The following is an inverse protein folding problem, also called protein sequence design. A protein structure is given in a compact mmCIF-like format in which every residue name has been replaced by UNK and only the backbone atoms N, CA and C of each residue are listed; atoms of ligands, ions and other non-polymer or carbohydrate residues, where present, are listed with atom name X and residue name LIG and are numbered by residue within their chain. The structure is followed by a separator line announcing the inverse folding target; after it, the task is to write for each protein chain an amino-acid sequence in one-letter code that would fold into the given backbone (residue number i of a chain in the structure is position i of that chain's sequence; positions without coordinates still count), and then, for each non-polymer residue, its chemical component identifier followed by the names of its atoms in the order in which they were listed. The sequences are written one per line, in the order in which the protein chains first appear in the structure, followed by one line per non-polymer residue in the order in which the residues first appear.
data_IF_696633011705
#
_entry.id   IF_696633011705
#
_cell.length_a   1.000
_cell.length_b   1.000
_cell.length_c   1.000
_cell.angle_alpha   90.00
_cell.angle_beta   90.00
_cell.angle_gamma   90.00
#
_symmetry.space_group_name_H-M   'P 1'
#
loop_
_entity.id
_entity.type
_entity.pdbx_description
1 polymer ?
#
# COMPACT_ATOMS: atom_id res chain seq x y z
N UNK A 1 0.40 1.14 10.82
CA UNK A 1 1.45 1.80 9.92
C UNK A 1 1.97 2.91 9.73
N UNK A 2 1.45 4.42 9.82
CA UNK A 2 1.51 6.15 9.38
C UNK A 2 2.31 6.61 10.93
N UNK A 3 2.37 6.02 12.04
CA UNK A 3 2.46 6.34 13.20
C UNK A 3 4.17 5.87 13.11
N UNK A 4 4.32 4.74 12.71
CA UNK A 4 5.67 4.21 12.79
C UNK A 4 6.46 4.72 11.57
N UNK A 5 5.84 4.71 10.02
CA UNK A 5 6.50 5.45 9.26
C UNK A 5 6.98 7.48 9.25
N UNK A 6 6.04 7.57 10.02
CA UNK A 6 6.70 8.54 10.66
C UNK A 6 7.86 8.89 11.89
N UNK A 7 7.85 7.75 12.48
CA UNK A 7 9.09 7.33 13.44
C UNK A 7 9.74 7.27 12.53
N UNK A 8 9.99 6.92 11.21
CA UNK A 8 11.16 6.50 10.63
C UNK A 8 11.41 4.89 10.35
N UNK A 9 10.46 3.85 11.15
CA UNK A 9 10.19 2.63 11.87
C UNK A 9 9.89 2.29 10.63
N UNK A 10 10.05 2.16 9.47
CA UNK A 10 10.06 1.47 8.38
C UNK A 10 9.71 0.39 8.45
N UNK A 11 10.42 -0.58 9.09
CA UNK A 11 10.15 -2.13 9.28
C UNK A 11 8.61 -1.85 10.01
N UNK A 12 8.47 -1.69 11.27
CA UNK A 12 7.26 -1.96 12.07
C UNK A 12 6.33 -0.88 10.93
N UNK A 13 6.39 -0.02 10.01
CA UNK A 13 5.22 0.38 9.23
C UNK A 13 4.67 -0.31 8.61
N UNK A 14 5.60 -1.42 7.65
CA UNK A 14 5.60 -2.19 6.58
C UNK A 14 4.32 -3.40 7.44
N UNK A 15 4.42 -3.89 8.87
CA UNK A 15 4.20 -4.63 9.12
C UNK A 15 2.84 -4.48 9.87
N UNK A 16 2.50 -3.39 9.84
CA UNK A 16 1.23 -2.88 10.26
C UNK A 16 0.15 -2.80 9.05
N UNK A 17 0.77 -2.45 7.99
CA UNK A 17 0.47 -2.08 6.77
C UNK A 17 -0.14 -3.63 6.05
N UNK A 18 0.82 -4.11 6.52
CA UNK A 18 0.20 -5.82 5.97
C UNK A 18 -0.75 -6.34 6.52
N UNK A 19 -0.55 -6.55 7.85
CA UNK A 19 -1.81 -6.51 9.19
C UNK A 19 -2.97 -6.11 8.23
N UNK A 20 -3.13 -4.43 8.38
CA UNK A 20 -4.30 -3.92 7.30
C UNK A 20 -4.94 -5.07 5.86
N UNK A 21 -4.05 -5.16 5.52
CA UNK A 21 -4.43 -6.17 4.26
C UNK A 21 -4.81 -7.24 4.56
N UNK A 22 -4.01 -8.25 5.65
CA UNK A 22 -4.90 -9.29 5.60
C UNK A 22 -5.81 -9.48 6.67
N UNK A 23 -6.40 -8.40 7.21
CA UNK A 23 -7.84 -8.26 7.96
C UNK A 23 -8.88 -7.92 6.96
N UNK A 24 -8.54 -7.67 5.43
CA UNK A 24 -9.60 -7.50 4.43
C UNK A 24 -9.83 -8.87 4.19
N UNK A 25 -10.86 -9.39 3.85
CA UNK A 25 -11.09 -11.12 3.37
C UNK A 25 -10.78 -10.53 1.96
N UNK A 26 -10.67 -11.89 1.25
CA UNK A 26 -10.43 -12.01 -0.69
C UNK A 26 -11.96 -11.53 -0.97
N UNK A 27 -13.08 -11.48 -0.65
CA UNK A 27 -14.47 -11.71 -1.09
C UNK A 27 -14.51 -10.27 -0.96
N UNK A 28 -14.09 -8.99 -0.21
CA UNK A 28 -14.15 -7.81 -0.16
C UNK A 28 -13.09 -7.02 -1.00
N UNK A 29 -12.44 -7.91 -1.09
CA UNK A 29 -10.95 -7.29 -2.32
C UNK A 29 -11.45 -6.79 -3.58
N UNK A 30 -12.68 -8.06 -4.31
CA UNK A 30 -13.09 -8.15 -5.83
C UNK A 30 -14.21 -7.02 -5.95
N UNK A 31 -15.02 -6.23 -4.70
CA UNK A 31 -16.14 -5.41 -4.25
C UNK A 31 -15.89 -4.29 -3.84
N UNK A 32 -16.30 -3.19 -4.62
CA UNK A 32 -16.58 -1.67 -4.44
C UNK A 32 -15.09 -1.08 -3.71
N UNK A 33 -14.79 0.12 -3.93
CA UNK A 33 -13.69 0.68 -3.53
C UNK A 33 -13.41 0.69 -1.96
N UNK A 34 -12.68 -0.63 -1.78
CA UNK A 34 -12.23 -0.27 -0.08
C UNK A 34 -11.12 1.05 -0.24
N UNK A 35 -11.23 1.62 0.43
CA UNK A 35 -10.35 2.93 -0.05
C UNK A 35 -9.41 2.66 1.40
N UNK A 36 -9.67 2.21 2.54
CA UNK A 36 -8.52 1.74 3.94
C UNK A 36 -7.63 0.42 3.52
N UNK A 37 -8.15 -0.08 2.28
CA UNK A 37 -7.08 -1.66 1.74
C UNK A 37 -6.29 -0.55 0.51
N UNK A 38 -6.42 0.52 -0.62
CA UNK A 38 -6.10 1.03 -1.47
C UNK A 38 -5.18 1.85 -0.46
N UNK A 39 -4.99 2.21 0.89
CA UNK A 39 -4.47 3.52 1.86
C UNK A 39 -3.01 2.83 2.02
N UNK A 40 -3.66 1.62 2.37
CA UNK A 40 -2.56 0.17 2.71
C UNK A 40 -1.58 -0.04 1.92
N UNK A 41 -2.16 -0.65 0.87
CA UNK A 41 -1.24 -0.59 -0.27
C UNK A 41 -0.12 0.72 -0.56
N UNK A 42 -0.71 1.45 -0.86
CA UNK A 42 -0.37 3.09 -1.05
C UNK A 42 0.55 3.20 -0.33
N UNK A 43 0.66 3.42 1.35
CA UNK A 43 1.22 3.59 2.32
C UNK A 43 2.28 2.38 2.08
N UNK A 44 2.03 0.66 1.97
CA UNK A 44 3.24 0.11 2.11
C UNK A 44 3.76 -0.34 0.81
N UNK A 45 3.94 0.56 -0.51
CA UNK A 45 4.73 0.85 -1.78
C UNK A 45 5.49 2.16 -1.01
N UNK A 46 4.86 2.84 -0.72
CA UNK A 46 5.81 4.51 0.18
C UNK A 46 6.81 3.97 1.25
N UNK A 47 6.14 2.65 1.50
CA UNK A 47 7.37 2.46 2.78
C UNK A 47 8.97 1.92 1.98
N UNK A 48 8.25 0.64 1.18
CA UNK A 48 8.93 -0.35 0.70
C UNK A 48 9.91 0.65 -0.41
N UNK A 49 9.67 1.67 -0.93
CA UNK A 49 10.65 2.41 -1.45
C UNK A 49 11.50 3.48 -0.87
N UNK A 50 11.07 3.40 0.41
CA UNK A 50 12.09 4.59 1.29
C UNK A 50 12.92 3.32 1.73
N UNK A 51 12.84 1.94 1.82
CA UNK A 51 13.56 0.76 2.35
C UNK A 51 14.47 0.69 1.12
N UNK A 52 13.71 1.14 -0.22
CA UNK A 52 14.70 0.33 -1.79
C UNK A 52 14.22 -0.50 -2.39
N UNK A 53 13.34 -1.22 -1.64
CA UNK A 53 12.86 -2.54 -1.95
C UNK A 53 11.32 -2.10 -3.60
N UNK A 54 12.30 -1.65 -4.34
CA UNK A 54 11.36 -1.17 -5.57
C UNK A 54 10.60 -2.30 -6.08
N UNK A 55 11.27 -3.61 -6.35
CA UNK A 55 10.18 -4.84 -6.76
C UNK A 55 8.61 -4.55 -6.46
N UNK A 56 8.94 -4.79 -4.88
CA UNK A 56 7.53 -5.05 -3.92
C UNK A 56 6.92 -3.89 -4.17
N UNK A 57 7.60 -2.69 -4.21
CA UNK A 57 6.57 -1.25 -3.94
C UNK A 57 5.74 -1.26 -5.27
N UNK A 58 6.49 -2.02 -6.56
CA UNK A 58 5.01 -2.09 -7.77
C UNK A 58 3.92 -2.43 -7.47
N UNK A 59 4.64 -3.91 -7.09
CA UNK A 59 3.19 -4.99 -6.71
C UNK A 59 2.48 -3.93 -5.93
N UNK A 60 2.69 -3.56 -5.22
CA UNK A 60 1.94 -2.54 -3.83
C UNK A 60 1.03 -1.16 -5.17
N UNK A 61 1.63 -0.71 -5.98
CA UNK A 61 1.19 -0.17 -6.83
C UNK A 61 0.00 -0.40 -7.82
N UNK A 62 0.57 -1.92 -8.25
CA UNK A 62 -0.34 -2.66 -9.04
C UNK A 62 -2.01 -3.07 -8.29
N UNK A 63 -1.76 -3.83 -7.53
CA UNK A 63 -2.98 -3.85 -6.28
C UNK A 63 -3.35 -2.35 -5.81
N UNK A 64 -2.41 -1.60 -5.87
CA UNK A 64 -3.69 -0.45 -5.27
C UNK A 64 -4.31 0.12 -6.89
N UNK A 65 -3.84 0.34 -8.02
CA UNK A 65 -4.52 0.66 -8.87
C UNK A 65 -5.83 -0.68 -9.53
N UNK A 66 -5.90 -1.46 -9.18
CA UNK A 66 -6.76 -2.55 -9.63
C UNK A 66 -7.99 -2.41 -8.79
N UNK A 67 -7.54 -1.72 -7.29
CA UNK A 67 -8.40 -1.60 -6.68
C UNK A 67 -9.20 -0.35 -6.97
N UNK A 68 -8.02 0.85 -7.40
CA UNK A 68 -8.96 1.96 -7.93
C UNK A 68 -8.02 3.01 -8.89
N UNK A 69 -8.34 2.62 -10.34
CA UNK A 69 -7.60 2.82 -10.80
C UNK A 69 -7.42 4.81 -11.15
N UNK A 70 -8.43 5.40 -10.80
CA UNK A 70 -8.39 7.00 -10.61
C UNK A 70 -7.60 7.26 -9.37
N UNK A 71 -6.93 6.46 -8.47
CA UNK A 71 -5.99 7.10 -7.61
C UNK A 71 -4.50 7.74 -8.02
N UNK A 72 -4.57 8.56 -7.62
CA UNK A 72 -3.41 9.63 -8.45
C UNK A 72 -2.08 9.27 -8.04
N UNK A 73 -2.46 9.15 -6.26
CA UNK A 73 -1.15 8.79 -5.33
C UNK A 73 -0.72 7.81 -5.82
N UNK A 74 -1.37 6.31 -6.31
CA UNK A 74 -0.49 4.96 -6.81
C UNK A 74 0.27 5.48 -8.20
N UNK A 75 -0.57 6.21 -8.89
CA UNK A 75 0.27 6.76 -10.39
C UNK A 75 1.80 7.24 -10.38
N UNK A 76 1.40 8.58 -9.18
CA UNK A 76 2.99 9.38 -9.21
C UNK A 76 3.85 8.58 -8.36
N UNK A 77 3.72 7.25 -7.87
CA UNK A 77 4.68 6.24 -7.26
C UNK A 77 5.17 5.24 -8.33
N UNK A 78 4.24 4.30 -9.18
CA UNK A 78 4.99 3.91 -10.66
C UNK A 78 5.77 4.54 -11.08
N UNK A 79 5.58 5.87 -11.49
CA UNK A 79 6.59 6.69 -12.52
C UNK A 79 7.84 7.15 -11.92
N UNK A 80 8.41 6.43 -11.01
CA UNK A 80 9.63 6.57 -10.55
C UNK A 80 10.81 5.26 -11.09
#
# INVERSE_FOLDING_TARGET
GNRAHKAKDLSKAEEFYTKGIDSVPSSERSGCCSKPLLLCYSNRAATRISLGRIREALEDCMMATSLDPTFLKVQMRTAK
#
